data_IF_261930256785
#
_entry.id   IF_261930256785
#
_cell.length_a   1.000
_cell.length_b   1.000
_cell.length_c   1.000
_cell.angle_alpha   90.00
_cell.angle_beta   90.00
_cell.angle_gamma   90.00
#
_symmetry.space_group_name_H-M   'P 1'
#
loop_
_entity.id
_entity.type
_entity.pdbx_description
1 polymer ?
#
# COMPACT_ATOMS: atom_id res chain seq x y z
N UNK A 1 -20.15 8.32 12.04
CA UNK A 1 -18.50 7.68 11.88
C UNK A 1 -18.03 7.54 13.45
N UNK A 2 -17.70 6.49 13.83
CA UNK A 2 -16.83 5.41 14.78
C UNK A 2 -15.46 6.61 14.29
N UNK A 3 -15.06 7.59 15.25
CA UNK A 3 -13.86 7.98 15.72
C UNK A 3 -12.75 7.31 15.37
N UNK A 4 -12.02 6.79 14.38
CA UNK A 4 -10.60 6.17 13.78
C UNK A 4 -9.58 6.28 14.89
N UNK A 5 -9.29 7.19 15.95
CA UNK A 5 -8.30 7.09 16.44
C UNK A 5 -7.58 6.11 16.85
N UNK A 6 -8.27 5.17 17.33
CA UNK A 6 -7.01 4.03 17.59
C UNK A 6 -6.66 3.20 16.64
N UNK A 7 -7.41 3.37 14.96
CA UNK A 7 -6.24 2.90 14.47
C UNK A 7 -5.07 4.10 13.85
N UNK A 8 -5.36 5.13 13.77
CA UNK A 8 -4.17 6.30 13.87
C UNK A 8 -3.27 6.00 14.80
N UNK A 9 -3.35 5.60 16.01
CA UNK A 9 -2.56 5.70 17.27
C UNK A 9 -1.65 4.44 16.68
N UNK A 10 -2.37 3.70 17.04
CA UNK A 10 -1.87 1.81 16.39
C UNK A 10 -0.81 2.17 15.68
N UNK A 11 -1.08 2.77 14.53
CA UNK A 11 0.11 3.01 13.56
C UNK A 11 1.07 4.08 13.78
N UNK A 12 1.29 5.19 14.36
CA UNK A 12 1.56 6.03 15.32
C UNK A 12 2.68 4.93 16.07
N UNK A 13 1.83 4.61 17.12
CA UNK A 13 2.72 3.49 18.18
C UNK A 13 3.87 2.36 17.32
N UNK A 14 3.16 1.98 16.35
CA UNK A 14 3.92 1.13 15.48
C UNK A 14 5.22 2.09 14.93
N UNK A 15 4.82 2.68 14.09
CA UNK A 15 6.19 3.71 13.71
C UNK A 15 6.73 4.24 14.51
N UNK A 16 6.65 4.62 15.93
CA UNK A 16 7.74 5.21 16.80
C UNK A 16 8.23 3.87 17.69
N UNK A 17 7.37 3.04 17.82
CA UNK A 17 8.37 1.15 17.92
C UNK A 17 9.38 0.79 17.07
N UNK A 18 8.71 0.88 15.62
CA UNK A 18 9.85 0.56 14.85
C UNK A 18 11.60 1.49 14.86
N UNK A 19 10.94 2.95 15.11
CA UNK A 19 12.23 3.48 14.66
C UNK A 19 12.94 3.63 15.92
N UNK A 20 13.01 3.38 17.27
CA UNK A 20 13.66 3.47 18.48
C UNK A 20 13.86 2.10 18.90
N UNK A 21 13.19 0.64 18.78
CA UNK A 21 13.14 -0.04 19.35
C UNK A 21 13.50 -1.51 18.41
N UNK A 22 13.49 -1.52 17.27
CA UNK A 22 13.85 -2.43 16.30
C UNK A 22 14.92 -2.12 15.26
N UNK A 23 15.97 -2.98 15.58
CA UNK A 23 16.95 -2.97 14.73
C UNK A 23 16.96 -3.60 13.30
N UNK A 24 16.11 -4.83 13.26
CA UNK A 24 15.64 -5.66 12.34
C UNK A 24 14.54 -5.00 11.43
N UNK A 25 14.42 -4.87 10.44
CA UNK A 25 13.28 -4.12 9.46
C UNK A 25 12.40 -2.97 10.12
N UNK A 26 14.09 -1.98 10.72
CA UNK A 26 13.48 -0.63 10.84
C UNK A 26 13.08 0.58 9.59
N UNK A 27 13.27 -0.17 8.48
CA UNK A 27 12.46 0.43 7.04
C UNK A 27 11.08 0.42 6.88
N UNK A 28 10.58 -0.65 7.79
CA UNK A 28 9.04 -1.10 7.93
C UNK A 28 8.39 0.21 8.79
N UNK A 29 8.95 0.61 9.42
CA UNK A 29 8.63 2.09 10.24
C UNK A 29 8.48 3.11 8.78
N UNK A 30 9.11 3.36 8.01
CA UNK A 30 9.12 4.10 6.97
C UNK A 30 8.19 3.62 6.19
N UNK A 31 8.06 2.71 5.55
CA UNK A 31 7.37 2.01 4.74
C UNK A 31 5.90 1.96 5.25
N UNK A 32 5.43 2.02 6.23
CA UNK A 32 3.66 2.28 7.03
C UNK A 32 3.51 3.36 7.08
N UNK A 33 4.63 4.46 7.09
CA UNK A 33 4.19 6.31 7.30
C UNK A 33 4.08 6.43 6.26
N UNK A 34 4.36 5.61 4.97
CA UNK A 34 4.44 6.06 3.44
C UNK A 34 2.96 6.06 2.95
N UNK A 35 2.35 3.83 3.49
CA UNK A 35 1.13 3.84 3.18
C UNK A 35 -0.07 4.23 4.14
N UNK A 36 0.60 5.31 5.04
CA UNK A 36 -0.66 5.90 5.34
C UNK A 36 -0.80 7.18 5.08
N UNK A 37 0.35 7.91 4.74
CA UNK A 37 -0.27 8.78 3.94
C UNK A 37 -1.55 9.23 3.25
N UNK A 38 -1.70 7.92 2.14
CA UNK A 38 -2.74 8.33 1.30
C UNK A 38 -3.75 7.53 2.02
N UNK A 39 -4.19 7.14 3.14
CA UNK A 39 -5.51 6.63 3.58
C UNK A 39 -5.52 8.17 4.34
N UNK A 40 -4.74 8.39 4.89
CA UNK A 40 -5.26 9.92 5.32
C UNK A 40 -5.88 11.21 4.21
N UNK A 41 -4.83 11.15 3.78
CA UNK A 41 -5.32 11.96 2.38
C UNK A 41 -6.59 11.64 1.72
N UNK A 42 -7.12 10.70 1.44
CA UNK A 42 -8.34 9.72 1.11
C UNK A 42 -9.66 10.48 1.94
N UNK A 43 -8.85 10.17 3.52
CA UNK A 43 -10.13 10.71 4.41
C UNK A 43 -10.47 12.10 4.61
N UNK A 44 -9.35 13.05 4.41
CA UNK A 44 -9.20 13.95 4.32
C UNK A 44 -10.35 14.89 2.57
N UNK A 45 -9.80 14.37 2.04
CA UNK A 45 -10.94 14.64 1.12
C UNK A 45 -11.84 14.45 0.81
N UNK A 46 -12.78 13.31 1.16
CA UNK A 46 -13.74 12.81 1.91
C UNK A 46 -14.78 13.90 2.20
N UNK A 47 -14.50 14.33 3.28
CA UNK A 47 -14.41 15.45 4.87
C UNK A 47 -14.63 16.35 4.27
N UNK A 48 -13.93 17.17 3.50
CA UNK A 48 -13.11 18.55 3.51
C UNK A 48 -13.78 19.44 2.55
N UNK A 49 -15.29 20.19 2.53
CA UNK A 49 -15.82 20.60 1.34
C UNK A 49 -15.20 22.26 1.18
N UNK A 50 -13.40 21.92 1.24
CA UNK A 50 -13.00 23.00 0.93
C UNK A 50 -12.63 23.05 -0.67
N UNK A 51 -12.00 24.22 -1.42
CA UNK A 51 -11.87 24.46 -2.85
C UNK A 51 -10.34 23.71 -2.89
N UNK A 52 -9.60 23.38 -1.72
CA UNK A 52 -8.14 23.23 -1.82
C UNK A 52 -8.31 21.17 -1.44
N UNK A 53 -9.70 21.07 -1.63
CA UNK A 53 -9.66 19.44 -1.31
C UNK A 53 -8.86 18.61 -2.74
N UNK A 54 -9.04 19.10 -4.14
CA UNK A 54 -8.23 18.61 -5.63
C UNK A 54 -6.63 18.03 -4.86
N UNK A 55 -6.23 18.86 -4.15
CA UNK A 55 -5.12 18.54 -3.89
C UNK A 55 -4.58 17.23 -3.29
N UNK A 56 -5.69 16.96 -2.02
CA UNK A 56 -5.54 15.65 -1.16
C UNK A 56 -5.62 14.74 -2.13
N UNK A 57 -6.69 14.78 -3.49
CA UNK A 57 -6.89 13.92 -4.42
C UNK A 57 -5.45 13.50 -5.06
N UNK A 58 -4.92 14.48 -5.23
CA UNK A 58 -3.69 14.72 -6.11
C UNK A 58 -2.36 13.92 -5.09
N UNK A 59 -2.18 14.25 -3.82
CA UNK A 59 -1.79 13.79 -2.90
C UNK A 59 -1.82 12.51 -2.83
N UNK A 60 -3.02 11.71 -2.78
CA UNK A 60 -3.67 10.17 -2.82
C UNK A 60 -2.88 9.48 -3.46
N UNK A 61 -3.50 10.07 -5.08
CA UNK A 61 -2.94 9.59 -6.40
C UNK A 61 -1.04 9.06 -6.15
N UNK A 62 -0.01 10.33 -5.84
CA UNK A 62 0.86 10.15 -5.68
C UNK A 62 1.27 9.20 -4.53
N UNK A 63 0.97 9.13 -3.60
CA UNK A 63 0.92 8.15 -2.57
C UNK A 63 0.68 7.12 -2.62
N UNK A 64 -0.51 6.59 -3.32
CA UNK A 64 -1.59 5.24 -3.33
C UNK A 64 -0.72 4.21 -3.42
N UNK A 65 0.51 4.32 -4.29
CA UNK A 65 1.57 2.83 -4.75
C UNK A 65 2.11 2.40 -3.31
N UNK A 66 1.80 3.06 -2.28
CA UNK A 66 2.84 2.51 -0.93
C UNK A 66 1.76 1.79 -0.56
N UNK A 67 0.54 1.64 -0.42
CA UNK A 67 0.07 0.46 -0.31
C UNK A 67 0.20 -0.70 -0.74
N UNK A 68 -0.25 -0.71 -1.98
CA UNK A 68 0.20 -2.53 -2.85
C UNK A 68 1.62 -2.52 -2.38
N UNK A 69 2.85 -1.08 -2.55
CA UNK A 69 3.82 -1.78 -2.43
C UNK A 69 4.29 -2.78 -0.85
N UNK A 70 3.67 -2.20 0.32
CA UNK A 70 3.77 -3.10 1.32
C UNK A 70 3.80 -4.66 0.75
N UNK A 71 3.40 -4.84 0.31
CA UNK A 71 3.26 -6.53 -0.25
C UNK A 71 4.20 -6.91 -0.54
N UNK A 72 5.43 -6.21 -1.07
CA UNK A 72 6.78 -6.54 -1.52
C UNK A 72 7.73 -6.82 -0.40
N UNK A 73 7.19 -6.25 0.63
CA UNK A 73 8.02 -6.21 1.97
C UNK A 73 7.70 -7.72 2.76
N UNK A 74 6.80 -8.61 2.19
CA UNK A 74 6.91 -10.02 2.36
C UNK A 74 8.09 -10.83 1.93
N UNK A 75 9.08 -9.91 0.72
CA UNK A 75 9.87 -10.77 0.72
C UNK A 75 11.00 -10.97 1.80
N UNK A 76 11.16 -9.90 2.60
CA UNK A 76 11.73 -10.36 3.70
C UNK A 76 11.34 -11.19 4.59
N UNK A 77 10.23 -11.87 4.82
CA UNK A 77 10.49 -13.12 5.18
C UNK A 77 11.01 -14.14 5.31
N UNK A 78 12.33 -13.73 4.16
CA UNK A 78 13.26 -14.96 3.63
C UNK A 78 14.41 -14.30 4.53
N UNK A 79 14.38 -13.33 5.10
CA UNK A 79 15.64 -13.19 6.38
C UNK A 79 15.64 -13.36 7.65
N UNK A 80 13.99 -14.04 8.30
CA UNK A 80 13.71 -14.65 9.56
C UNK A 80 14.34 -16.02 9.08
N UNK A 81 14.79 -15.95 10.59
CA UNK A 81 15.34 -17.89 10.51
C UNK A 81 14.11 -18.68 11.27
N UNK A 82 13.20 -18.39 10.63
CA UNK A 82 12.04 -18.86 11.09
C UNK A 82 12.26 -20.46 10.56
N UNK A 83 12.54 -20.90 9.37
CA UNK A 83 12.51 -22.36 9.02
C UNK A 83 14.28 -22.69 9.31
N UNK A 84 14.41 -23.28 9.97
CA UNK A 84 15.66 -23.94 10.28
C UNK A 84 16.47 -24.93 9.11
N UNK A 85 17.77 -25.30 8.95
CA UNK A 85 18.26 -26.61 7.86
C UNK A 85 17.86 -27.86 8.61
N UNK A 86 17.11 -28.22 9.85
CA UNK A 86 16.71 -29.49 10.23
C UNK A 86 15.47 -29.22 9.96
N UNK A 87 14.43 -28.78 8.64
CA UNK A 87 13.61 -29.03 8.13
C UNK A 87 12.33 -28.26 9.65
N UNK A 88 12.71 -27.84 10.73
CA UNK A 88 12.13 -27.44 11.61
C UNK A 88 11.66 -26.19 11.90
N UNK A 89 10.59 -25.60 12.17
CA UNK A 89 10.28 -23.98 12.47
C UNK A 89 11.02 -23.98 13.72
N UNK A 90 11.69 -22.70 13.61
CA UNK A 90 12.12 -21.47 15.18
C UNK A 90 10.51 -21.26 16.24
N UNK A 91 10.75 -21.95 16.99
CA UNK A 91 9.56 -21.37 18.22
C UNK A 91 9.74 -20.92 19.24
N UNK A 92 10.89 -19.77 19.27
CA UNK A 92 11.32 -19.04 19.70
C UNK A 92 10.42 -17.57 19.44
N UNK A 93 10.37 -17.16 20.70
CA UNK A 93 9.53 -15.73 20.88
C UNK A 93 10.01 -14.44 19.79
N UNK A 94 11.26 -14.49 19.59
CA UNK A 94 12.10 -12.96 18.79
C UNK A 94 11.82 -13.30 17.31
N UNK A 95 11.41 -14.32 16.58
CA UNK A 95 11.50 -15.00 15.51
C UNK A 95 10.17 -14.47 14.97
N UNK A 96 9.04 -15.11 16.12
CA UNK A 96 7.54 -14.94 15.90
C UNK A 96 7.14 -13.68 15.95
N UNK A 97 7.96 -12.70 17.27
CA UNK A 97 7.54 -11.36 17.25
C UNK A 97 8.03 -10.58 15.91
N UNK A 98 9.23 -10.39 15.02
CA UNK A 98 9.95 -9.93 14.07
C UNK A 98 9.19 -10.48 12.61
N UNK A 99 8.11 -11.72 13.16
CA UNK A 99 7.42 -12.04 11.78
C UNK A 99 5.90 -11.31 12.14
N UNK A 100 5.49 -10.95 12.94
CA UNK A 100 4.42 -10.44 13.77
C UNK A 100 4.84 -8.69 13.47
N UNK A 101 5.56 -8.40 13.55
CA UNK A 101 6.03 -7.25 13.73
C UNK A 101 6.30 -6.54 11.73
N UNK A 102 6.54 -7.49 11.15
CA UNK A 102 6.35 -7.81 9.51
C UNK A 102 5.10 -7.91 8.77
N UNK A 103 4.38 -8.79 8.86
CA UNK A 103 3.17 -9.29 8.06
C UNK A 103 1.84 -8.10 9.02
N UNK A 104 1.77 -8.18 10.08
CA UNK A 104 0.62 -7.25 10.53
C UNK A 104 0.38 -5.89 9.69
N UNK A 105 1.20 -5.16 9.79
CA UNK A 105 1.05 -4.07 9.56
C UNK A 105 0.99 -4.18 7.58
N UNK A 106 1.68 -5.19 7.33
CA UNK A 106 1.02 -5.47 5.78
C UNK A 106 -0.62 -5.42 5.43
N UNK A 107 -1.24 -6.33 5.71
CA UNK A 107 -2.08 -6.64 5.78
C UNK A 107 -3.50 -5.65 6.28
N UNK A 108 -2.92 -4.53 7.47
CA UNK A 108 -3.94 -3.79 8.02
C UNK A 108 -3.77 -2.99 6.77
N UNK A 109 -2.82 -2.02 6.57
CA UNK A 109 -2.76 -1.33 5.71
C UNK A 109 -3.21 -1.33 4.32
N UNK A 110 -2.64 -2.76 3.58
CA UNK A 110 -3.62 -3.28 2.60
C UNK A 110 -4.93 -3.11 2.40
N UNK A 111 -5.45 -3.96 3.35
CA UNK A 111 -6.98 -4.23 3.28
C UNK A 111 -7.36 -2.70 3.50
N UNK A 112 -7.05 -2.13 4.35
CA UNK A 112 -7.85 -0.92 4.85
C UNK A 112 -7.53 0.25 3.97
N UNK A 113 -6.36 0.12 3.08
CA UNK A 113 -5.87 0.94 2.31
C UNK A 113 -6.90 1.17 0.94
N UNK A 114 -6.64 -0.29 0.49
CA UNK A 114 -7.37 -0.60 -0.75
C UNK A 114 -8.63 -0.52 -0.64
N UNK A 115 -9.51 -0.81 0.61
CA UNK A 115 -10.67 -0.95 0.72
C UNK A 115 -11.37 0.51 0.26
N UNK A 116 -10.61 1.99 1.17
CA UNK A 116 -10.92 3.25 1.19
C UNK A 116 -10.98 3.48 -0.50
N UNK A 117 -10.53 3.07 -1.33
CA UNK A 117 -10.82 3.53 -2.69
C UNK A 117 -12.12 3.56 -3.06
N UNK A 118 -12.90 2.19 -2.63
CA UNK A 118 -14.56 2.45 -3.12
C UNK A 118 -15.41 3.67 -2.35
N UNK A 119 -14.72 3.60 -1.40
CA UNK A 119 -15.71 4.99 -0.80
C UNK A 119 -15.63 6.38 -1.88
N UNK A 120 -13.91 6.31 -1.95
CA UNK A 120 -13.18 7.50 -2.73
C UNK A 120 -14.09 7.75 -4.12
N UNK A 121 -13.92 6.27 -4.72
CA UNK A 121 -15.15 6.14 -6.23
C UNK A 121 -16.06 6.40 -6.02
N UNK A 122 -17.40 6.27 -4.66
CA UNK A 122 -18.56 7.11 -4.06
C UNK A 122 -18.62 8.44 -4.60
N UNK A 123 -17.50 8.94 -3.57
CA UNK A 123 -17.63 10.05 -3.50
C UNK A 123 -17.47 11.10 -4.71
N UNK A 124 -16.88 10.68 -5.38
CA UNK A 124 -16.38 10.98 -7.11
C UNK A 124 -17.59 10.64 -7.86
N UNK A 125 -18.79 10.31 -7.74
CA UNK A 125 -19.69 9.79 -8.34
C UNK A 125 -20.20 9.33 -9.50
N UNK A 126 -18.72 8.39 -9.32
CA UNK A 126 -18.23 7.55 -10.85
C UNK A 126 -19.52 6.18 -10.97
N UNK A 127 -20.37 5.88 -12.38
CA UNK A 127 -20.62 4.76 -12.67
C UNK A 127 -20.10 3.78 -12.38
N UNK A 128 -20.65 2.37 -12.69
CA UNK A 128 -19.96 1.19 -12.12
C UNK A 128 -18.84 0.90 -13.42
N UNK A 129 -19.34 1.11 -14.72
CA UNK A 129 -17.84 1.14 -15.71
C UNK A 129 -16.96 1.93 -15.19
N UNK A 130 -17.15 3.35 -15.13
CA UNK A 130 -16.54 4.21 -14.66
C UNK A 130 -15.40 3.75 -13.54
N UNK A 131 -16.24 2.67 -12.41
CA UNK A 131 -15.57 2.68 -11.30
C UNK A 131 -14.26 1.05 -11.76
N UNK A 132 -14.49 0.42 -12.61
CA UNK A 132 -14.06 -0.25 -13.15
C UNK A 132 -12.57 -0.08 -13.93
N UNK A 133 -13.04 0.90 -14.87
CA UNK A 133 -12.13 1.26 -15.72
C UNK A 133 -11.13 2.15 -14.70
N UNK A 134 -11.31 3.08 -13.51
CA UNK A 134 -10.36 3.15 -12.63
C UNK A 134 -9.49 2.51 -11.84
N UNK A 135 -10.31 1.74 -10.95
CA UNK A 135 -9.55 0.50 -10.70
C UNK A 135 -8.62 -0.29 -11.16
N UNK A 136 -8.54 -0.25 -12.94
CA UNK A 136 -7.51 -1.20 -13.61
C UNK A 136 -6.80 -0.31 -13.90
N UNK A 137 -6.78 0.76 -14.26
CA UNK A 137 -5.71 2.17 -14.47
C UNK A 137 -5.24 2.04 -13.28
N UNK A 138 -5.52 2.34 -11.93
CA UNK A 138 -4.86 2.52 -10.94
C UNK A 138 -4.23 1.48 -10.48
N UNK A 139 -4.49 -0.14 -10.28
CA UNK A 139 -4.03 -0.81 -10.57
C UNK A 139 -2.57 -1.36 -11.54
N UNK A 140 -2.64 -0.91 -12.90
CA UNK A 140 -1.15 -0.40 -13.55
C UNK A 140 -0.46 0.07 -13.34
N UNK A 141 -0.71 1.83 -12.81
CA UNK A 141 -0.05 2.86 -12.59
C UNK A 141 0.39 2.23 -11.31
N UNK A 142 -0.13 1.77 -10.34
CA UNK A 142 0.47 1.52 -9.13
C UNK A 142 1.43 0.48 -9.18
N UNK A 143 0.91 -0.66 -10.19
CA UNK A 143 2.18 -1.93 -10.60
C UNK A 143 3.26 -1.09 -11.07
N UNK A 144 3.25 -0.09 -11.95
CA UNK A 144 4.31 0.51 -12.63
C UNK A 144 5.37 1.24 -11.23
N UNK A 145 4.74 1.97 -10.35
CA UNK A 145 5.19 2.89 -9.24
C UNK A 145 5.78 1.97 -8.35
N UNK A 146 5.30 0.58 -7.99
CA UNK A 146 5.56 -0.43 -7.27
C UNK A 146 7.13 -1.37 -7.36
N UNK A 147 7.08 -1.43 -9.05
CA UNK A 147 8.32 -1.66 -9.85
C UNK A 147 9.20 -0.64 -9.58
N UNK A 148 9.14 0.24 -9.91
CA UNK A 148 10.46 1.53 -9.90
C UNK A 148 10.92 1.88 -8.43
N UNK A 149 9.63 1.80 -7.34
CA UNK A 149 10.11 1.97 -5.73
C UNK A 149 10.75 0.20 -5.42
N UNK A 150 10.36 -0.88 -6.20
CA UNK A 150 11.35 -1.56 -5.40
C UNK A 150 12.17 -2.19 -5.94
N UNK A 151 12.79 -1.77 -7.48
CA UNK A 151 13.80 -2.49 -8.59
C UNK A 151 14.87 -1.19 -8.73
N UNK A 152 14.58 -0.08 -8.91
CA UNK A 152 14.82 0.93 -9.00
C UNK A 152 15.13 1.91 -7.95
N UNK A 153 14.78 1.92 -7.05
CA UNK A 153 14.83 2.40 -5.77
C UNK A 153 14.37 3.65 -5.67
N UNK A 154 13.38 4.14 -6.59
CA UNK A 154 12.64 5.37 -6.41
C UNK A 154 11.75 5.91 -5.61
N UNK A 155 11.96 6.96 -4.58
CA UNK A 155 11.01 6.75 -3.68
C UNK A 155 9.94 8.04 -4.25
N UNK A 156 8.24 8.23 -3.60
CA UNK A 156 7.37 8.91 -4.31
C UNK A 156 7.61 10.78 -4.31
N UNK A 157 8.98 10.78 -2.92
CA UNK A 157 8.95 11.98 -3.20
C UNK A 157 10.06 12.55 -4.17
N UNK A 158 10.92 11.29 -5.06
CA UNK A 158 11.49 12.48 -6.00
C UNK A 158 10.59 12.19 -7.41
N UNK A 159 9.85 11.59 -7.36
CA UNK A 159 8.38 12.49 -8.42
C UNK A 159 8.33 13.92 -8.44
N UNK A 160 7.92 14.19 -6.93
CA UNK A 160 8.14 15.99 -6.51
C UNK A 160 9.29 16.38 -6.60
N UNK A 161 11.00 16.10 -6.35
CA UNK A 161 11.95 16.88 -6.52
C UNK A 161 12.47 16.25 -8.11
N UNK A 162 12.71 15.87 -8.83
CA UNK A 162 12.81 15.52 -9.79
C UNK A 162 12.07 14.31 -10.59
N UNK A 163 10.80 15.61 -11.43
CA UNK A 163 9.77 14.89 -12.12
C UNK A 163 10.14 14.43 -13.20
N UNK A 164 10.97 15.15 -14.21
CA UNK A 164 11.16 14.53 -15.79
C UNK A 164 12.55 13.30 -15.19
N UNK A 165 12.91 13.66 -14.72
CA UNK A 165 13.91 12.22 -14.32
C UNK A 165 12.86 10.53 -14.18
N UNK A 166 12.03 10.78 -13.06
CA UNK A 166 11.32 9.78 -12.61
C UNK A 166 10.57 9.98 -13.73
N UNK A 167 9.56 10.68 -14.62
CA UNK A 167 8.57 10.05 -15.74
C UNK A 167 9.60 9.18 -17.03
N UNK A 168 10.73 10.22 -17.14
CA UNK A 168 11.85 9.01 -18.30
C UNK A 168 11.67 7.87 -17.63
N UNK A 169 12.06 7.54 -16.88
CA UNK A 169 12.26 5.83 -15.73
C UNK A 169 10.91 4.98 -16.05
N UNK A 170 9.46 6.22 -15.97
CA UNK A 170 8.58 5.94 -16.02
C UNK A 170 8.09 4.88 -17.52
N UNK A 171 8.58 5.92 -18.48
CA UNK A 171 8.17 5.45 -20.15
C UNK A 171 9.36 5.13 -20.58
N UNK A 172 10.69 5.15 -20.61
CA UNK A 172 11.77 4.74 -21.28
C UNK A 172 12.26 3.61 -21.66
N UNK A 173 12.10 2.69 -20.55
CA UNK A 173 12.70 1.33 -20.14
C UNK A 173 11.95 0.20 -20.00
N UNK A 174 11.19 -0.40 -21.03
CA UNK A 174 10.47 -1.51 -20.89
C UNK A 174 10.73 -2.65 -21.09
N UNK A 175 11.64 -3.54 -20.20
CA UNK A 175 11.52 -4.52 -20.49
C UNK A 175 10.78 -5.67 -20.03
N UNK A 176 10.92 -6.89 -20.84
CA UNK A 176 9.63 -7.82 -20.85
C UNK A 176 9.69 -8.16 -19.17
N UNK A 177 10.94 -8.32 -18.66
CA UNK A 177 10.52 -8.36 -16.56
C UNK A 177 10.28 -7.10 -16.24
N UNK A 178 10.01 -5.94 -16.66
CA UNK A 178 8.95 -4.61 -16.13
C UNK A 178 7.21 -5.54 -16.26
N UNK A 179 7.47 -5.68 -17.78
CA UNK A 179 5.90 -6.07 -18.42
C UNK A 179 5.39 -6.88 -17.53
N UNK A 180 5.87 -7.96 -17.32
CA UNK A 180 5.51 -9.41 -16.26
C UNK A 180 5.61 -8.82 -15.12
N UNK A 181 6.54 -7.86 -14.19
CA UNK A 181 5.86 -7.64 -12.82
C UNK A 181 4.75 -6.86 -12.78
N UNK A 182 4.57 -5.72 -13.97
CA UNK A 182 3.54 -5.17 -13.61
C UNK A 182 2.23 -5.74 -14.05
N UNK A 183 2.12 -6.42 -15.00
CA UNK A 183 1.37 -7.48 -14.92
C UNK A 183 0.17 -8.21 -14.14
N UNK A 184 1.35 -9.15 -13.60
CA UNK A 184 1.27 -10.06 -12.38
C UNK A 184 1.10 -9.12 -11.16
N UNK A 185 1.83 -7.99 -10.82
CA UNK A 185 1.15 -7.26 -9.81
C UNK A 185 0.04 -6.17 -9.81
N UNK A 186 -0.72 -5.88 -10.80
CA UNK A 186 -1.70 -5.35 -11.24
C UNK A 186 -2.74 -6.35 -10.91
N UNK A 187 -3.01 -7.75 -11.36
CA UNK A 187 -3.68 -9.07 -11.22
C UNK A 187 -4.06 -8.88 -9.20
N UNK A 188 -2.71 -9.00 -8.66
CA UNK A 188 -2.75 -9.22 -7.62
C UNK A 188 -3.82 -8.22 -6.81
N UNK A 189 -3.49 -6.92 -7.45
CA UNK A 189 -4.13 -6.07 -6.83
C UNK A 189 -5.67 -5.96 -6.84
N UNK A 190 -6.14 -5.98 -8.68
CA UNK A 190 -7.44 -6.13 -8.91
C UNK A 190 -8.10 -7.94 -8.24
N UNK A 191 -7.64 -8.88 -7.47
CA UNK A 191 -7.73 -9.95 -6.97
C UNK A 191 -8.17 -9.29 -5.30
N UNK A 192 -7.70 -8.65 -4.87
CA UNK A 192 -7.86 -7.83 -3.70
C UNK A 192 -8.69 -6.80 -3.62
N UNK A 193 -9.07 -6.13 -4.51
CA UNK A 193 -10.42 -5.62 -4.57
C UNK A 193 -11.46 -5.95 -5.16
N UNK A 194 -11.71 -7.25 -5.73
CA UNK A 194 -12.51 -8.21 -6.06
C UNK A 194 -13.04 -8.70 -4.61
N UNK A 195 -11.75 -9.51 -4.17
CA UNK A 195 -11.98 -10.29 -2.48
C UNK A 195 -12.56 -8.90 -1.65
N UNK A 196 -12.38 -7.37 -1.76
CA UNK A 196 -13.01 -6.67 -0.74
C UNK A 196 -14.27 -6.42 -1.49
N UNK A 197 -14.36 -6.66 -2.22
CA UNK A 197 -15.71 -6.07 -3.28
C UNK A 197 -17.03 -6.93 -2.53
N UNK A 198 -16.60 -8.32 -2.71
CA UNK A 198 -17.26 -9.67 -2.61
C UNK A 198 -17.53 -9.59 -0.91
N UNK A 199 -16.68 -9.35 -0.28
CA UNK A 199 -16.95 -8.83 1.54
C UNK A 199 -17.82 -8.26 1.66
N UNK A 200 -17.82 -7.13 0.84
CA UNK A 200 -18.55 -6.06 1.08
C UNK A 200 -20.10 -6.37 0.90
N UNK A 201 -20.28 -6.72 -0.23
CA UNK A 201 -21.39 -7.09 -0.63
C UNK A 201 -22.17 -8.37 0.25
N UNK A 202 -21.50 -9.60 0.59
CA UNK A 202 -21.83 -10.30 1.67
C UNK A 202 -23.09 -9.75 2.70
N UNK A 203 -21.94 -8.23 3.65
CA UNK A 203 -22.13 -8.20 4.83
C UNK A 203 -23.70 -6.91 4.26
N UNK A 204 -23.39 -6.54 3.40
CA UNK A 204 -24.75 -6.15 3.24
C UNK A 204 -26.37 -6.73 3.12
N UNK A 205 -25.92 -8.03 2.67
CA UNK A 205 -27.55 -9.16 2.20
C UNK A 205 -27.46 -9.97 3.50
N UNK A 206 -27.05 -10.12 4.42
CA UNK A 206 -27.06 -9.47 5.89
C UNK A 206 -28.09 -8.57 6.85
#
# INVERSE_FOLDING_TARGET
MQKNYGFHLGVILYIVGMSFFQQTFSFMGLNVFLAWLPIVFGQLFMKLDSGWHWLLGLLWLLFFPNIPYLLTDLFYLTSLDIYRPNGLFSATFPDWWSFLLLVLPILMMVFIGMGQVFSLLKTVTLDLKQQVASLTILAFLSGIAVYIGRFERIHSIELLIHPIKTVTLLIGDWSMAKVQFVALYSFIQLSIWGLIYFLQKMSKEE
#
